data_IF_596018075582
#
_entry.id   IF_596018075582
#
_cell.length_a   1.000
_cell.length_b   1.000
_cell.length_c   1.000
_cell.angle_alpha   90.00
_cell.angle_beta   90.00
_cell.angle_gamma   90.00
#
_symmetry.space_group_name_H-M   'P 1'
#
loop_
_entity.id
_entity.type
_entity.pdbx_description
1 polymer ?
#
# COMPACT_ATOMS: atom_id res chain seq x y z
N UNK A 1 -17.56 -25.65 4.90
CA UNK A 1 -16.28 -24.50 4.00
C UNK A 1 -17.25 -22.97 4.90
N UNK A 2 -16.60 -22.52 6.38
CA UNK A 2 -17.22 -21.36 7.09
C UNK A 2 -17.15 -20.15 5.96
N UNK A 3 -17.96 -19.58 5.13
CA UNK A 3 -18.17 -18.43 4.55
C UNK A 3 -17.77 -17.25 5.54
N UNK A 4 -17.22 -16.34 4.93
CA UNK A 4 -17.23 -14.87 6.03
C UNK A 4 -18.18 -14.61 5.84
N UNK A 5 -20.10 -14.54 6.06
CA UNK A 5 -20.97 -14.45 5.80
C UNK A 5 -21.16 -12.85 6.14
N UNK A 6 -20.86 -12.38 7.29
CA UNK A 6 -20.95 -11.22 7.74
C UNK A 6 -20.42 -10.51 6.54
N UNK A 7 -19.01 -10.33 6.38
CA UNK A 7 -18.11 -9.54 5.10
C UNK A 7 -18.68 -9.55 3.20
N UNK A 8 -19.26 -10.91 3.21
CA UNK A 8 -20.51 -10.92 1.86
C UNK A 8 -21.80 -10.44 1.92
N UNK A 9 -22.12 -10.11 3.24
CA UNK A 9 -23.30 -9.08 3.65
C UNK A 9 -23.03 -7.75 3.30
N UNK A 10 -21.28 -7.55 3.71
CA UNK A 10 -21.32 -5.67 3.78
C UNK A 10 -21.02 -5.70 2.48
N UNK A 11 -20.49 -6.64 1.66
CA UNK A 11 -19.69 -6.22 -0.21
C UNK A 11 -21.33 -6.03 -0.81
N UNK A 12 -22.07 -7.01 -0.29
CA UNK A 12 -23.46 -7.14 -1.11
C UNK A 12 -24.09 -5.81 -1.31
N UNK A 13 -24.41 -5.57 0.58
CA UNK A 13 -25.14 -4.21 0.54
C UNK A 13 -24.34 -3.38 -0.11
N UNK A 14 -23.47 -3.05 -0.17
CA UNK A 14 -22.71 -1.86 -0.61
C UNK A 14 -22.95 -2.13 -2.61
N UNK A 15 -22.76 -3.13 -2.82
CA UNK A 15 -23.03 -3.67 -4.62
C UNK A 15 -24.63 -3.47 -4.56
N UNK A 16 -25.84 -3.29 -3.65
CA UNK A 16 -27.20 -2.80 -3.42
C UNK A 16 -27.40 -1.22 -3.59
N UNK A 17 -26.20 -0.15 -3.85
CA UNK A 17 -26.51 0.89 -2.72
C UNK A 17 -26.28 1.42 -1.57
N UNK A 18 -26.33 0.68 -1.01
CA UNK A 18 -26.67 0.45 0.38
C UNK A 18 -25.38 1.81 1.24
N UNK A 19 -25.90 2.87 2.31
CA UNK A 19 -24.82 3.79 2.86
C UNK A 19 -24.67 2.91 4.06
N UNK A 20 -23.28 2.97 4.25
CA UNK A 20 -22.77 2.96 5.95
C UNK A 20 -22.40 4.13 6.58
N UNK A 21 -22.94 3.77 8.05
CA UNK A 21 -22.76 5.14 8.82
C UNK A 21 -22.13 4.62 9.82
N UNK A 22 -21.15 5.11 10.44
CA UNK A 22 -20.55 5.24 11.53
C UNK A 22 -20.80 5.87 12.72
N UNK A 23 -21.53 5.59 13.75
CA UNK A 23 -22.79 6.07 15.05
C UNK A 23 -21.32 6.13 16.05
N UNK A 24 -20.63 7.36 16.55
CA UNK A 24 -19.69 7.31 17.35
C UNK A 24 -20.38 7.19 18.51
N UNK A 25 -21.71 6.80 18.93
CA UNK A 25 -22.24 6.34 20.31
C UNK A 25 -22.48 4.99 20.30
N UNK A 26 -22.24 4.90 21.53
CA UNK A 26 -22.16 2.99 21.95
C UNK A 26 -24.15 2.76 22.16
N UNK A 27 -24.38 1.86 20.69
CA UNK A 27 -25.16 1.18 20.17
C UNK A 27 -26.00 -0.24 20.58
N UNK A 28 -24.65 -1.32 20.43
CA UNK A 28 -24.95 -2.30 20.92
C UNK A 28 -23.49 -3.01 21.93
N UNK A 29 -24.00 -3.61 22.76
CA UNK A 29 -22.53 -3.86 23.90
C UNK A 29 -22.40 -5.56 23.59
N UNK A 30 -21.70 -6.29 23.07
CA UNK A 30 -21.44 -7.74 22.81
C UNK A 30 -20.32 -8.53 23.58
N UNK A 31 -20.57 -9.60 24.35
CA UNK A 31 -19.51 -10.35 24.86
C UNK A 31 -18.32 -11.00 23.84
N UNK A 32 -17.12 -10.70 23.81
CA UNK A 32 -15.96 -11.14 22.58
C UNK A 32 -15.84 -12.15 23.22
N UNK A 33 -15.82 -13.67 22.42
CA UNK A 33 -15.54 -15.31 22.81
C UNK A 33 -13.92 -15.42 22.00
N UNK A 34 -12.58 -15.12 22.35
CA UNK A 34 -11.83 -15.09 21.89
C UNK A 34 -11.86 -16.61 21.22
N UNK A 35 -11.25 -16.54 19.70
CA UNK A 35 -10.65 -18.33 19.08
C UNK A 35 -12.49 -18.69 18.41
N UNK A 36 -13.69 -17.80 19.25
CA UNK A 36 -15.10 -18.43 18.76
C UNK A 36 -15.67 -17.57 17.93
N UNK A 37 -15.51 -16.48 17.34
CA UNK A 37 -15.79 -15.70 16.25
C UNK A 37 -15.54 -16.51 14.63
N UNK A 38 -16.26 -16.45 13.98
CA UNK A 38 -16.13 -16.67 12.46
C UNK A 38 -15.01 -16.19 11.86
N UNK A 39 -14.85 -14.77 12.20
CA UNK A 39 -13.82 -13.58 11.45
C UNK A 39 -12.48 -14.83 11.86
N UNK A 40 -12.38 -15.01 12.76
CA UNK A 40 -11.13 -14.99 14.03
C UNK A 40 -10.82 -17.02 13.08
N UNK A 41 -11.46 -17.61 12.62
CA UNK A 41 -11.41 -19.04 12.29
C UNK A 41 -11.33 -19.02 10.44
N UNK A 42 -11.73 -17.72 9.84
CA UNK A 42 -11.70 -17.66 8.37
C UNK A 42 -10.41 -17.56 7.96
N UNK A 43 -9.82 -18.28 6.95
CA UNK A 43 -8.34 -18.24 6.59
C UNK A 43 -8.09 -16.96 6.20
N UNK A 44 -7.27 -16.21 6.38
CA UNK A 44 -6.74 -15.09 5.68
C UNK A 44 -6.59 -14.86 4.00
N UNK A 45 -6.14 -16.01 3.57
CA UNK A 45 -6.30 -16.08 2.49
C UNK A 45 -7.41 -15.86 1.27
N UNK A 46 -8.57 -16.57 2.36
CA UNK A 46 -9.87 -16.48 2.01
C UNK A 46 -10.31 -14.76 2.39
N UNK A 47 -10.59 -14.20 3.22
CA UNK A 47 -10.66 -12.84 3.42
C UNK A 47 -9.75 -11.65 2.68
N UNK A 48 -8.56 -11.87 2.15
CA UNK A 48 -7.81 -11.92 1.06
C UNK A 48 -8.45 -11.90 -0.15
N UNK A 49 -8.71 -12.75 -0.67
CA UNK A 49 -9.80 -12.87 -2.15
C UNK A 49 -10.74 -12.31 -1.97
N UNK A 50 -12.22 -12.41 -1.53
CA UNK A 50 -13.09 -11.65 -1.10
C UNK A 50 -12.76 -10.15 -1.37
N UNK A 51 -12.06 -9.85 -0.33
CA UNK A 51 -11.62 -8.34 -0.18
C UNK A 51 -11.08 -7.51 -1.96
N UNK A 52 -10.44 -8.39 -2.62
CA UNK A 52 -10.00 -8.45 -3.98
C UNK A 52 -10.92 -8.36 -4.73
N UNK A 53 -11.91 -9.63 -4.61
CA UNK A 53 -12.89 -9.63 -5.63
C UNK A 53 -13.67 -8.51 -5.31
N UNK A 54 -14.39 -7.91 -4.29
CA UNK A 54 -14.99 -6.49 -3.88
C UNK A 54 -14.40 -5.19 -4.68
N UNK A 55 -13.25 -4.98 -4.23
CA UNK A 55 -12.42 -4.02 -5.03
C UNK A 55 -11.82 -3.87 -6.49
N UNK A 56 -12.32 -5.35 -6.91
CA UNK A 56 -11.79 -5.55 -8.54
C UNK A 56 -13.41 -5.07 -9.18
N UNK A 57 -14.43 -5.65 -8.23
CA UNK A 57 -16.18 -5.15 -8.74
C UNK A 57 -16.12 -3.56 -8.77
N UNK A 58 -15.81 -3.21 -7.59
CA UNK A 58 -16.57 -2.05 -7.15
C UNK A 58 -15.54 -0.80 -7.68
N UNK A 59 -14.22 -0.78 -7.26
CA UNK A 59 -13.26 0.08 -7.74
C UNK A 59 -12.52 0.15 -8.91
N UNK A 60 -12.17 -1.13 -9.29
CA UNK A 60 -11.50 -1.14 -10.74
C UNK A 60 -12.12 -0.93 -12.04
N UNK A 61 -13.42 -2.41 -11.44
CA UNK A 61 -14.17 -2.15 -13.10
C UNK A 61 -15.56 -0.92 -13.15
N UNK A 62 -16.23 0.02 -11.92
CA UNK A 62 -16.52 0.68 -11.30
C UNK A 62 -15.94 2.24 -12.04
N UNK A 63 -15.57 2.75 -11.28
CA UNK A 63 -14.65 3.50 -11.21
C UNK A 63 -13.96 4.04 -11.33
N UNK A 64 -12.84 3.18 -11.79
CA UNK A 64 -11.68 3.25 -12.84
C UNK A 64 -11.74 2.87 -14.12
N UNK A 65 -13.14 2.44 -14.74
CA UNK A 65 -12.74 1.64 -16.08
C UNK A 65 -12.39 2.25 -17.06
N UNK A 66 -12.94 3.89 -16.87
CA UNK A 66 -12.66 4.88 -17.73
C UNK A 66 -11.56 5.84 -17.26
N UNK A 67 -10.97 5.98 -15.87
CA UNK A 67 -9.93 6.94 -15.42
C UNK A 67 -8.16 5.83 -15.75
N UNK A 68 -7.87 6.96 -16.09
CA UNK A 68 -5.84 6.20 -16.25
C UNK A 68 -5.62 4.70 -17.00
N UNK A 69 -6.78 4.68 -18.13
CA UNK A 69 -6.81 3.33 -18.28
C UNK A 69 -6.90 2.16 -17.73
N UNK A 70 -7.73 2.22 -16.43
CA UNK A 70 -7.58 1.06 -15.37
C UNK A 70 -6.19 1.03 -14.88
N UNK A 71 -5.52 2.15 -14.85
CA UNK A 71 -4.12 1.45 -14.00
C UNK A 71 -4.06 2.37 -12.72
N UNK A 72 -3.51 1.50 -12.24
CA UNK A 72 -2.87 2.01 -10.80
C UNK A 72 -1.71 1.54 -9.60
N UNK A 73 -1.17 2.30 -8.77
CA UNK A 73 -0.07 1.95 -8.09
C UNK A 73 -0.97 1.49 -6.88
N UNK A 74 0.52 -0.06 -6.30
CA UNK A 74 0.64 -0.36 -5.37
C UNK A 74 1.43 0.01 -4.36
N UNK A 75 1.31 0.73 -2.99
CA UNK A 75 2.31 1.03 -2.30
C UNK A 75 2.15 -0.32 -1.27
N UNK A 76 3.72 -0.47 -1.37
CA UNK A 76 4.09 -1.70 -0.25
C UNK A 76 4.31 -3.11 -1.02
N UNK A 77 6.15 -2.87 -1.50
CA UNK A 77 6.38 -4.17 -2.48
C UNK A 77 6.38 -5.53 -1.18
N UNK A 78 5.90 -5.42 0.06
CA UNK A 78 6.47 -6.37 1.11
C UNK A 78 5.22 -7.67 0.72
N UNK A 79 5.24 -8.80 1.55
CA UNK A 79 4.09 -9.65 1.74
C UNK A 79 2.92 -8.96 1.00
N UNK A 80 2.44 -8.66 1.83
CA UNK A 80 0.61 -7.89 1.62
C UNK A 80 0.31 -7.64 0.49
N UNK A 81 1.23 -6.76 -0.27
CA UNK A 81 1.10 -5.68 -1.38
C UNK A 81 1.00 -6.98 -2.47
N UNK A 82 2.13 -8.24 -2.59
CA UNK A 82 2.35 -9.20 -3.32
C UNK A 82 1.28 -9.83 -3.03
N UNK A 83 0.55 -10.57 -1.86
CA UNK A 83 -0.21 -11.28 -1.65
C UNK A 83 -2.14 -10.13 -2.83
N UNK A 84 -1.53 -9.72 -2.36
CA UNK A 84 -3.13 -8.75 -2.76
C UNK A 84 -2.32 -8.41 -4.63
N UNK A 85 -1.59 -8.58 -5.14
CA UNK A 85 -1.34 -8.37 -6.89
C UNK A 85 -1.70 -9.90 -7.00
N UNK A 86 -1.27 -11.28 -6.18
CA UNK A 86 -1.39 -12.26 -7.09
C UNK A 86 -3.18 -12.62 -6.84
N UNK A 87 -3.75 -12.03 -5.48
CA UNK A 87 -5.06 -12.35 -5.33
C UNK A 87 -6.19 -11.68 -6.59
N UNK A 88 -5.32 -10.79 -7.27
CA UNK A 88 -5.68 -10.30 -8.46
C UNK A 88 -6.73 -11.48 -9.62
N UNK A 89 -7.90 -11.54 -9.73
CA UNK A 89 -8.58 -13.18 -10.49
C UNK A 89 -8.12 -12.77 -11.68
N UNK A 90 -7.77 -11.68 -12.88
CA UNK A 90 -7.22 -12.07 -14.41
C UNK A 90 -5.94 -11.44 -13.95
N UNK A 91 -5.20 -11.93 -15.64
CA UNK A 91 -4.04 -11.39 -15.80
C UNK A 91 -4.11 -9.88 -16.60
N UNK A 92 -5.76 -9.20 -16.95
CA UNK A 92 -5.63 -7.98 -17.07
C UNK A 92 -5.62 -7.37 -16.17
N UNK A 93 -6.33 -7.75 -14.81
CA UNK A 93 -6.08 -6.96 -13.82
C UNK A 93 -5.23 -6.51 -13.05
N UNK A 94 -3.64 -7.96 -13.07
CA UNK A 94 -2.57 -7.86 -12.84
C UNK A 94 -1.66 -6.60 -13.50
N UNK A 95 -2.02 -6.67 -15.09
CA UNK A 95 -1.25 -5.35 -15.85
C UNK A 95 -1.71 -4.19 -15.65
N UNK A 96 -2.32 -4.24 -14.87
CA UNK A 96 -3.11 -2.78 -14.50
C UNK A 96 -2.52 -2.23 -12.93
N UNK A 97 -1.19 -2.90 -12.50
CA UNK A 97 -0.38 -2.50 -11.76
C UNK A 97 0.18 -2.00 -12.47
N UNK A 98 0.50 -0.54 -12.28
CA UNK A 98 1.66 0.22 -13.12
C UNK A 98 3.32 -0.46 -12.21
N UNK A 99 3.04 -0.30 -11.02
CA UNK A 99 4.06 -0.13 -9.77
C UNK A 99 3.96 -0.58 -8.65
N UNK A 100 4.68 -0.89 -8.05
CA UNK A 100 4.85 -0.90 -6.60
C UNK A 100 5.49 0.50 -6.34
N UNK A 101 5.22 1.15 -5.32
CA UNK A 101 5.90 1.83 -4.56
C UNK A 101 6.34 1.18 -3.20
N UNK A 102 7.32 1.85 -2.17
CA UNK A 102 8.06 1.61 -1.10
C UNK A 102 9.49 2.94 -0.97
N UNK A 103 9.39 2.59 0.32
CA UNK A 103 10.37 3.25 1.57
C UNK A 103 11.99 2.43 1.45
N UNK A 104 11.31 1.11 1.60
CA UNK A 104 12.70 0.11 1.50
C UNK A 104 13.35 -0.11 0.56
N UNK A 105 14.77 0.81 0.61
CA UNK A 105 15.86 1.06 -0.20
C UNK A 105 16.45 -0.35 -0.68
N UNK A 106 16.19 -1.54 0.12
CA UNK A 106 16.55 -2.78 -0.56
C UNK A 106 15.41 -2.87 -1.45
N UNK A 107 14.37 -3.01 -1.23
CA UNK A 107 13.23 -3.27 -2.40
C UNK A 107 13.47 -2.46 -3.76
N UNK A 108 13.42 -1.12 -3.50
CA UNK A 108 13.58 -0.10 -4.78
C UNK A 108 14.87 -0.59 -5.03
N UNK A 109 16.07 -0.45 -4.37
CA UNK A 109 17.28 -0.96 -5.64
C UNK A 109 17.14 -2.42 -5.96
N UNK A 110 16.00 -3.28 -6.03
CA UNK A 110 16.05 -4.38 -6.06
C UNK A 110 15.07 -4.51 -7.61
N UNK A 111 14.72 -3.21 -7.96
CA UNK A 111 14.56 -2.27 -9.06
C UNK A 111 12.93 -3.13 -9.98
N UNK A 112 12.62 -4.55 -9.88
CA UNK A 112 11.19 -5.72 -10.40
C UNK A 112 10.83 -6.59 -9.05
N UNK A 113 9.36 -6.12 -8.80
CA UNK A 113 9.07 -7.33 -8.38
C UNK A 113 8.41 -8.75 -9.61
N UNK A 114 9.29 -9.75 -9.59
CA UNK A 114 9.17 -10.98 -10.52
C UNK A 114 8.02 -11.90 -9.73
N UNK A 115 7.39 -12.39 -10.80
CA UNK A 115 6.37 -13.76 -10.45
C UNK A 115 6.71 -14.34 -11.95
N UNK A 116 7.49 -15.52 -12.03
CA UNK A 116 7.49 -16.20 -12.88
C UNK A 116 5.58 -16.91 -13.54
N UNK A 117 5.46 -17.82 -12.34
CA UNK A 117 4.37 -18.16 -12.18
C UNK A 117 3.62 -17.48 -12.74
N UNK A 118 3.05 -16.26 -12.45
CA UNK A 118 2.09 -15.36 -13.23
C UNK A 118 2.48 -14.45 -14.22
N UNK A 119 3.79 -14.67 -14.53
CA UNK A 119 4.38 -14.17 -15.79
C UNK A 119 4.48 -12.00 -15.37
N UNK A 120 4.54 -12.01 -14.57
CA UNK A 120 5.10 -10.77 -13.50
C UNK A 120 6.14 -10.00 -13.47
N UNK A 121 6.56 -8.55 -14.16
CA UNK A 121 7.72 -8.15 -13.90
C UNK A 121 7.11 -6.85 -13.47
N UNK A 122 6.88 -6.44 -12.13
CA UNK A 122 6.28 -4.77 -11.91
C UNK A 122 7.35 -4.33 -11.67
N UNK A 123 7.78 -2.93 -12.02
CA UNK A 123 8.87 -1.98 -10.96
C UNK A 123 8.63 -2.02 -9.51
N UNK A 124 9.53 -1.55 -9.15
CA UNK A 124 9.59 -0.95 -7.97
C UNK A 124 10.37 0.26 -8.04
N UNK A 125 9.68 1.74 -7.21
CA UNK A 125 10.13 2.50 -7.07
C UNK A 125 10.01 3.61 -6.06
N UNK A 126 10.43 4.83 -5.83
CA UNK A 126 10.21 5.68 -4.34
C UNK A 126 8.65 5.98 -4.23
N UNK A 127 8.44 5.93 -3.00
CA UNK A 127 6.89 6.46 -3.08
C UNK A 127 6.53 8.44 -3.34
N UNK A 128 7.89 9.28 -3.35
CA UNK A 128 8.22 10.25 -3.22
C UNK A 128 7.26 10.61 -4.72
N UNK A 129 7.72 9.75 -6.02
CA UNK A 129 7.19 9.44 -7.37
C UNK A 129 5.59 9.85 -7.42
N UNK A 130 5.23 9.86 -6.51
CA UNK A 130 3.27 9.89 -6.22
C UNK A 130 2.80 10.92 -6.30
N UNK A 131 3.35 11.94 -5.14
CA UNK A 131 2.94 13.22 -4.80
C UNK A 131 2.49 14.09 -6.66
N UNK A 132 1.74 14.71 -5.89
CA UNK A 132 1.07 15.76 -7.07
C UNK A 132 1.49 17.03 -7.41
N UNK A 133 2.35 17.04 -5.99
CA UNK A 133 2.83 19.12 -6.19
C UNK A 133 4.44 18.91 -6.80
N UNK A 134 4.96 18.91 -7.54
CA UNK A 134 6.53 19.02 -7.92
C UNK A 134 7.24 19.33 -6.64
N UNK A 135 6.43 20.84 -6.42
CA UNK A 135 7.82 21.26 -4.79
C UNK A 135 7.76 20.30 -3.64
N UNK A 136 6.37 19.39 -3.55
CA UNK A 136 6.32 18.69 -2.68
C UNK A 136 7.51 17.16 -2.84
N UNK A 137 7.20 17.17 -4.65
CA UNK A 137 7.87 16.27 -4.77
C UNK A 137 9.63 16.40 -4.63
N UNK A 138 9.73 17.12 -5.07
CA UNK A 138 11.39 17.63 -4.53
C UNK A 138 11.34 17.43 -3.59
N UNK A 139 10.74 18.22 -2.52
CA UNK A 139 11.16 17.97 -0.64
C UNK A 139 11.08 16.84 -0.72
N UNK A 140 10.37 15.83 -0.66
CA UNK A 140 10.27 14.51 -0.92
C UNK A 140 11.56 13.77 -1.06
N UNK A 141 11.88 13.75 -2.31
CA UNK A 141 13.19 13.27 -2.86
C UNK A 141 14.29 13.61 -1.85
N UNK A 142 14.29 15.00 -2.01
CA UNK A 142 15.64 15.08 -1.01
C UNK A 142 16.12 15.31 0.03
N UNK A 143 14.51 14.81 1.06
CA UNK A 143 14.78 14.87 2.04
C UNK A 143 15.54 12.76 2.21
N UNK A 144 14.89 12.12 1.29
CA UNK A 144 15.21 10.74 1.18
C UNK A 144 16.79 10.61 0.83
N UNK A 145 17.48 11.91 0.07
CA UNK A 145 18.99 11.41 -0.27
C UNK A 145 19.99 12.33 0.68
N UNK A 146 19.30 13.58 1.39
CA UNK A 146 20.22 14.50 2.51
C UNK A 146 20.51 14.02 3.56
N UNK A 147 19.69 13.12 4.02
CA UNK A 147 19.87 11.90 5.36
C UNK A 147 20.69 10.76 4.74
N UNK A 148 21.48 10.40 5.31
CA UNK A 148 22.17 9.26 5.04
C UNK A 148 22.34 8.32 5.52
N UNK A 149 20.37 8.26 5.46
CA UNK A 149 19.88 7.13 6.22
C UNK A 149 19.08 6.30 5.64
N UNK A 150 19.45 5.52 5.14
CA UNK A 150 18.69 3.90 5.00
C UNK A 150 16.82 4.12 5.69
N UNK A 151 16.80 4.95 6.31
CA UNK A 151 15.53 5.15 7.54
C UNK A 151 14.62 5.96 6.87
N UNK A 152 14.79 7.16 5.54
CA UNK A 152 13.53 8.02 5.44
C UNK A 152 12.64 7.49 5.21
N UNK A 153 11.24 7.59 5.67
CA UNK A 153 9.89 7.08 5.69
C UNK A 153 9.91 5.68 6.22
N UNK A 154 10.83 5.33 6.68
CA UNK A 154 11.21 3.68 6.82
C UNK A 154 9.78 3.09 8.02
N UNK A 155 9.11 2.22 8.03
CA UNK A 155 8.02 1.92 8.61
C UNK A 155 8.52 0.85 9.75
N UNK A 156 8.78 1.19 10.59
CA UNK A 156 9.24 0.33 11.95
C UNK A 156 7.78 -0.89 12.70
N UNK A 157 7.82 -1.62 12.22
CA UNK A 157 6.82 -2.23 12.79
C UNK A 157 7.32 -2.59 13.64
N UNK A 158 6.73 -1.97 15.25
CA UNK A 158 7.12 -2.17 16.41
C UNK A 158 8.14 -3.67 17.33
N UNK A 159 9.56 -3.25 17.33
CA UNK A 159 9.45 -3.90 18.65
C UNK A 159 10.06 -2.55 19.68
N UNK A 160 9.39 -2.89 21.03
CA UNK A 160 9.43 -2.03 22.28
C UNK A 160 10.82 -1.36 22.18
N UNK A 161 11.58 -0.25 21.64
CA UNK A 161 12.55 0.53 22.10
C UNK A 161 12.65 0.22 23.48
N UNK A 162 13.38 -0.42 24.04
CA UNK A 162 14.01 -0.03 25.10
C UNK A 162 15.57 0.72 25.18
N UNK A 163 15.01 2.10 25.13
CA UNK A 163 16.23 3.29 24.95
C UNK A 163 17.69 2.54 25.83
N UNK A 164 18.76 2.16 24.72
CA UNK A 164 19.84 1.98 25.55
C UNK A 164 20.87 3.19 24.40
N UNK A 165 21.32 4.32 25.57
CA UNK A 165 22.04 5.29 25.36
C UNK A 165 23.20 4.89 24.85
N UNK A 166 24.29 5.25 24.01
CA UNK A 166 25.85 5.17 23.39
C UNK A 166 25.91 4.96 22.54
N UNK A 167 26.36 4.71 20.73
CA UNK A 167 27.75 5.48 21.48
C UNK A 167 28.01 6.34 20.03
N UNK A 168 28.92 7.49 20.48
CA UNK A 168 28.99 8.31 18.37
C UNK A 168 30.57 7.98 18.38
N UNK A 169 30.29 6.87 17.25
CA UNK A 169 31.74 6.79 16.40
C UNK A 169 31.01 7.26 15.19
N UNK A 170 32.08 8.13 14.51
CA UNK A 170 32.41 8.93 12.96
C UNK A 170 32.29 8.42 12.32
N UNK A 171 30.99 7.83 12.01
CA UNK A 171 31.27 7.29 10.38
C UNK A 171 30.91 7.97 9.10
N UNK A 172 32.23 8.37 8.72
CA UNK A 172 32.56 8.97 7.31
C UNK A 172 30.99 9.06 6.36
N UNK A 173 30.01 10.34 6.17
CA UNK A 173 29.53 10.67 4.98
C UNK A 173 30.05 9.79 3.78
N UNK A 174 29.44 9.37 3.72
CA UNK A 174 29.51 9.09 2.11
C UNK A 174 28.71 9.56 1.17
N UNK A 175 28.49 10.68 0.33
CA UNK A 175 27.71 11.57 -0.30
C UNK A 175 27.71 10.58 -1.20
N UNK A 176 26.29 9.99 -1.41
CA UNK A 176 25.43 8.71 -2.41
C UNK A 176 25.34 9.85 -3.79
N UNK A 177 26.01 9.84 -4.48
CA UNK A 177 26.08 10.40 -5.80
C UNK A 177 25.11 9.80 -6.59
N UNK A 178 24.15 10.91 -7.61
CA UNK A 178 22.91 9.84 -7.98
C UNK A 178 22.79 9.32 -9.13
N UNK A 179 23.19 8.15 -9.15
CA UNK A 179 22.96 7.13 -10.31
C UNK A 179 21.73 6.29 -10.00
N UNK A 180 20.70 6.41 -9.31
CA UNK A 180 19.55 6.12 -8.96
C UNK A 180 19.21 5.07 -10.57
N UNK A 181 19.86 3.89 -10.93
CA UNK A 181 19.52 3.20 -11.57
C UNK A 181 17.81 2.59 -11.45
N UNK A 182 17.14 3.33 -11.16
CA UNK A 182 15.50 2.94 -11.16
C UNK A 182 15.48 2.70 -12.47
N UNK A 183 14.77 1.60 -12.79
CA UNK A 183 13.66 0.80 -13.44
C UNK A 183 14.19 1.59 -14.81
N UNK A 184 14.78 1.91 -15.46
CA UNK A 184 15.24 2.76 -16.68
C UNK A 184 14.46 3.34 -17.65
N UNK A 185 13.55 1.69 -18.23
CA UNK A 185 12.50 1.24 -19.21
C UNK A 185 11.06 1.83 -18.54
N UNK A 186 11.01 2.40 -17.25
CA UNK A 186 9.53 2.58 -16.73
C UNK A 186 9.29 4.04 -16.83
N UNK A 187 8.35 4.60 -17.50
CA UNK A 187 7.70 5.86 -17.42
C UNK A 187 7.32 6.74 -16.38
N UNK A 188 7.78 7.04 -15.42
CA UNK A 188 7.64 7.77 -13.76
C UNK A 188 6.37 9.35 -14.10
N UNK A 189 6.49 9.58 -15.00
CA UNK A 189 5.95 10.82 -15.04
C UNK A 189 4.21 10.64 -14.80
N UNK A 190 3.88 9.88 -15.12
CA UNK A 190 2.22 9.18 -15.19
C UNK A 190 1.94 8.83 -13.78
N UNK A 191 2.58 8.93 -12.86
CA UNK A 191 2.67 8.72 -11.11
C UNK A 191 1.61 9.65 -10.77
N UNK A 192 2.09 10.35 -10.72
CA UNK A 192 1.43 11.14 -9.53
C UNK A 192 -0.51 12.10 -10.57
N UNK A 193 -0.77 11.06 -11.55
CA UNK A 193 -1.96 11.07 -12.08
C UNK A 193 -2.34 10.01 -11.48
N UNK A 194 -2.18 8.66 -11.10
CA UNK A 194 -2.40 6.98 -11.12
C UNK A 194 -3.34 7.16 -9.53
N UNK A 195 -4.19 6.53 -9.42
CA UNK A 195 -4.74 6.23 -8.40
C UNK A 195 -4.04 4.81 -7.40
N UNK A 196 -3.85 5.16 -6.14
CA UNK A 196 -2.92 4.52 -5.09
C UNK A 196 -3.57 3.54 -4.13
N UNK A 197 -3.24 2.52 -4.49
CA UNK A 197 -3.47 1.25 -3.02
C UNK A 197 -2.62 1.16 -2.28
N UNK A 198 -3.04 1.43 -1.48
CA UNK A 198 -2.04 1.22 0.31
C UNK A 198 -2.00 -0.29 0.96
N UNK A 199 -0.93 -0.78 0.34
CA UNK A 199 -1.00 -2.49 0.75
C UNK A 199 -0.17 -2.63 2.27
N UNK A 200 0.18 -1.39 3.04
CA UNK A 200 0.82 -1.24 4.33
C UNK A 200 -0.14 -0.95 5.54
N UNK A 201 0.24 -1.92 6.79
CA UNK A 201 -0.70 -1.75 7.91
C UNK A 201 -0.60 -0.64 8.50
N UNK A 202 -1.56 0.28 8.26
CA UNK A 202 -2.16 1.86 9.21
C UNK A 202 -1.35 1.44 10.71
N UNK A 203 -1.29 2.35 11.67
CA UNK A 203 -0.94 2.58 12.61
C UNK A 203 -0.17 1.71 12.86
N UNK A 204 0.63 0.97 13.02
CA UNK A 204 2.12 0.06 12.81
C UNK A 204 3.56 0.46 13.11
N UNK A 205 2.95 2.00 12.44
CA UNK A 205 4.40 2.70 11.56
C UNK A 205 4.73 4.19 12.68
N UNK A 206 3.88 3.93 13.85
CA UNK A 206 4.23 5.16 14.46
C UNK A 206 4.17 6.37 13.63
N UNK A 207 3.07 6.64 12.84
CA UNK A 207 2.69 7.34 12.09
C UNK A 207 3.58 7.31 10.80
N UNK A 208 4.73 7.01 10.48
CA UNK A 208 5.75 7.36 9.14
C UNK A 208 4.57 7.05 7.97
N UNK A 209 3.79 6.33 8.27
CA UNK A 209 2.71 5.83 6.99
C UNK A 209 1.99 6.70 6.71
N UNK A 210 1.61 7.37 7.53
CA UNK A 210 0.39 8.38 7.81
C UNK A 210 0.72 9.67 7.29
N UNK A 211 2.21 9.85 7.65
CA UNK A 211 2.65 11.50 7.28
C UNK A 211 3.49 11.22 5.84
N UNK A 212 4.00 10.02 5.13
CA UNK A 212 3.97 9.94 3.83
C UNK A 212 2.79 10.03 2.83
N UNK A 213 1.99 9.24 3.34
CA UNK A 213 0.33 9.59 2.86
C UNK A 213 -0.09 11.12 2.38
N UNK A 214 -0.18 11.38 3.71
CA UNK A 214 -0.16 12.50 3.59
C UNK A 214 0.58 13.56 2.51
N UNK A 215 1.39 13.61 2.60
CA UNK A 215 3.06 13.75 1.78
C UNK A 215 3.08 13.76 0.69
N UNK A 216 2.31 13.00 -0.01
CA UNK A 216 2.02 13.22 -1.80
C UNK A 216 0.55 14.00 -1.84
N UNK A 217 -0.09 14.31 -1.08
CA UNK A 217 -1.39 15.20 -1.53
C UNK A 217 -2.92 14.29 -1.77
N UNK A 218 -2.51 13.05 -1.82
CA UNK A 218 -4.05 12.01 -2.24
C UNK A 218 -4.80 12.25 -1.06
N UNK A 219 -5.99 12.02 -1.66
CA UNK A 219 -7.11 11.71 -0.83
C UNK A 219 -8.12 10.38 -0.86
N UNK A 220 -8.50 9.87 0.11
CA UNK A 220 -8.62 8.90 0.19
C UNK A 220 -10.41 8.76 -0.43
N UNK A 221 -10.85 7.85 -1.05
CA UNK A 221 -11.64 7.14 -1.79
C UNK A 221 -11.97 7.46 -2.61
N UNK A 222 -11.32 9.19 -3.35
CA UNK A 222 -10.83 9.37 -4.61
C UNK A 222 -9.46 9.35 -5.27
N UNK A 223 -8.60 9.20 -5.11
CA UNK A 223 -7.05 8.68 -5.52
C UNK A 223 -6.61 8.03 -4.73
N UNK A 224 -6.63 7.55 -3.53
CA UNK A 224 -5.76 6.87 -2.90
C UNK A 224 -6.99 5.69 -2.01
N UNK A 225 -6.68 4.74 -1.62
CA UNK A 225 -7.51 3.65 -1.06
C UNK A 225 -6.84 2.82 0.20
N UNK A 226 -7.06 2.63 1.30
CA UNK A 226 -6.41 1.58 2.14
C UNK A 226 -6.96 -0.01 1.91
N UNK A 227 -5.77 -1.06 1.24
CA UNK A 227 -5.77 -2.50 1.36
C UNK A 227 -5.02 -2.75 2.56
N UNK A 228 -5.57 -2.83 3.62
CA UNK A 228 -4.60 -3.53 4.82
C UNK A 228 -5.48 -4.44 6.00
#
# INVERSE_FOLDING_TARGET
MRLAEDLRFFYSHLCCGGALRLLRQRLLTYRHREGMSQSSQTPRKLLLHLRVLAFERMVLERDWADKCNGKFVVWGAGRDGKDFVKALSTSDARKRVACFVDVDFNKIKGGYYVNKELQLRIPIVHFSLLATDPEKQQELLEQSFSIGDANFGRINKGRNQVSKATDHTNRKKSRIQPKASYARDFDTSILPSLPVVVCVAMYRTSGALERNVAGIGRTEGKDLWHFS
#
